data_IF_752171592381
#
_entry.id   IF_752171592381
#
_cell.length_a   1.000
_cell.length_b   1.000
_cell.length_c   1.000
_cell.angle_alpha   90.00
_cell.angle_beta   90.00
_cell.angle_gamma   90.00
#
_symmetry.space_group_name_H-M   'P 1'
#
loop_
_entity.id
_entity.type
_entity.pdbx_description
1 polymer ?
#
# COMPACT_ATOMS: atom_id res chain seq x y z
N UNK A 1 -3.49 22.15 24.86
CA UNK A 1 -3.89 22.01 22.67
C UNK A 1 -5.63 21.78 23.34
N UNK A 2 -6.33 22.22 22.33
CA UNK A 2 -7.88 21.78 22.12
C UNK A 2 -8.23 20.55 22.14
N UNK A 3 -8.26 19.87 23.12
CA UNK A 3 -9.04 18.35 22.85
C UNK A 3 -10.09 18.07 21.86
N UNK A 4 -9.93 17.67 20.85
CA UNK A 4 -10.19 17.43 19.30
C UNK A 4 -11.58 16.59 20.43
N UNK A 5 -12.60 16.67 19.18
CA UNK A 5 -13.62 15.90 19.39
C UNK A 5 -13.69 14.20 19.01
N UNK A 6 -12.47 13.86 18.73
CA UNK A 6 -12.43 12.47 18.49
C UNK A 6 -10.97 11.74 19.32
N UNK A 7 -11.37 10.37 19.69
CA UNK A 7 -10.36 9.63 20.55
C UNK A 7 -9.39 9.58 19.87
N UNK A 8 -8.32 9.64 20.88
CA UNK A 8 -6.82 8.98 20.42
C UNK A 8 -6.40 7.89 19.69
N UNK A 9 -5.53 8.09 18.65
CA UNK A 9 -5.55 6.35 18.13
C UNK A 9 -4.72 5.58 18.57
N UNK A 10 -3.80 5.54 19.49
CA UNK A 10 -2.74 5.48 20.38
C UNK A 10 -2.68 5.39 22.02
N UNK A 11 -2.79 4.06 22.57
CA UNK A 11 -2.96 4.01 24.25
C UNK A 11 -1.48 4.85 24.95
N UNK A 12 -1.87 5.28 25.93
CA UNK A 12 -0.20 5.75 26.58
C UNK A 12 0.91 4.39 26.93
N UNK A 13 -0.08 3.32 26.85
CA UNK A 13 0.96 1.97 26.72
C UNK A 13 1.35 1.59 25.52
N UNK A 14 0.85 2.09 24.40
CA UNK A 14 1.38 1.34 23.12
C UNK A 14 2.47 2.82 22.59
N UNK A 15 2.01 4.05 23.02
CA UNK A 15 3.17 4.89 22.55
C UNK A 15 4.23 4.59 23.45
N UNK A 16 4.49 3.98 24.74
CA UNK A 16 5.95 4.02 25.78
C UNK A 16 6.34 2.63 24.64
N UNK A 17 5.75 1.69 24.19
CA UNK A 17 5.95 0.78 23.52
C UNK A 17 6.89 0.97 22.60
N UNK A 18 6.64 1.83 21.76
CA UNK A 18 6.82 2.28 20.62
C UNK A 18 8.32 2.59 20.66
N UNK A 19 8.68 3.61 22.29
CA UNK A 19 9.94 3.87 21.95
C UNK A 19 11.14 2.71 22.00
N UNK A 20 10.39 2.04 22.49
CA UNK A 20 11.34 0.33 22.47
C UNK A 20 11.61 0.02 21.04
N UNK A 21 10.93 0.35 20.02
CA UNK A 21 10.86 -0.10 18.87
C UNK A 21 12.43 0.10 18.48
N UNK A 22 13.21 -1.40 17.54
CA UNK A 22 13.88 -1.26 16.58
C UNK A 22 13.91 -1.50 15.04
N UNK A 23 13.97 -0.96 14.24
CA UNK A 23 13.69 -1.51 13.02
C UNK A 23 14.59 -2.16 12.66
N UNK A 24 13.99 -3.98 12.23
CA UNK A 24 14.66 -4.32 11.69
C UNK A 24 14.47 -5.21 10.39
N UNK A 25 15.04 -5.55 9.98
CA UNK A 25 15.11 -5.76 8.50
C UNK A 25 16.28 -6.75 7.85
N UNK A 26 15.76 -7.80 7.04
CA UNK A 26 16.95 -8.54 6.28
C UNK A 26 16.54 -9.12 5.47
N UNK A 27 17.47 -9.77 4.32
CA UNK A 27 17.26 -10.54 2.88
C UNK A 27 17.90 -8.76 2.14
N UNK A 28 17.68 -8.79 0.65
CA UNK A 28 17.69 -8.06 -0.18
C UNK A 28 17.41 -8.92 -1.61
N UNK A 29 17.07 -7.89 -2.20
CA UNK A 29 16.36 -7.88 -3.63
C UNK A 29 17.07 -7.84 -4.52
N UNK A 30 17.14 -8.45 -6.08
CA UNK A 30 18.35 -8.73 -7.03
C UNK A 30 18.54 -6.98 -7.75
N UNK A 31 17.62 -6.18 -7.76
CA UNK A 31 17.96 -4.95 -8.13
C UNK A 31 18.42 -3.34 -7.41
N UNK A 32 18.12 -4.40 -6.03
CA UNK A 32 18.81 -3.45 -5.11
C UNK A 32 20.18 -2.58 -5.06
N UNK A 33 20.95 -4.02 -5.02
CA UNK A 33 22.44 -3.54 -4.87
C UNK A 33 23.00 -2.61 -6.40
N UNK A 34 22.54 -2.96 -7.81
CA UNK A 34 22.67 -2.01 -8.50
C UNK A 34 22.33 -0.79 -8.46
N UNK A 35 20.89 -0.76 -7.83
CA UNK A 35 20.17 0.87 -7.24
C UNK A 35 20.89 1.69 -6.84
N UNK A 36 21.68 0.81 -5.44
CA UNK A 36 22.40 1.56 -4.44
C UNK A 36 23.38 2.66 -4.94
N UNK A 37 23.95 2.19 -5.70
CA UNK A 37 24.97 3.23 -6.91
C UNK A 37 24.11 4.50 -6.51
N UNK A 38 23.03 4.06 -7.63
CA UNK A 38 22.07 5.72 -8.14
C UNK A 38 21.44 6.05 -6.88
N UNK A 39 21.01 5.61 -5.87
CA UNK A 39 20.06 6.35 -4.47
C UNK A 39 21.43 6.73 -3.69
N UNK A 40 22.85 5.95 -3.34
CA UNK A 40 23.33 7.06 -2.73
C UNK A 40 23.90 8.14 -3.66
N UNK A 41 24.24 8.27 -4.67
CA UNK A 41 24.46 9.43 -5.26
C UNK A 41 23.23 10.45 -4.92
N UNK A 42 22.11 9.87 -4.88
CA UNK A 42 20.77 11.05 -5.10
C UNK A 42 20.28 11.53 -3.75
N UNK A 43 20.81 10.57 -2.60
CA UNK A 43 20.56 11.10 -1.27
C UNK A 43 21.66 12.39 -1.18
N UNK A 44 22.84 12.50 -1.47
CA UNK A 44 23.94 13.40 -1.28
C UNK A 44 23.22 14.71 -2.47
N UNK A 45 22.61 14.37 -3.03
CA UNK A 45 21.67 15.59 -3.93
C UNK A 45 20.75 16.68 -3.21
N UNK A 46 19.84 15.75 -2.09
CA UNK A 46 18.84 16.20 -0.80
C UNK A 46 19.57 17.22 -0.13
N UNK A 47 19.37 18.03 -0.16
CA UNK A 47 19.78 19.49 1.06
C UNK A 47 18.88 18.81 2.49
N UNK A 48 20.35 18.74 3.47
CA UNK A 48 19.77 18.34 4.66
C UNK A 48 18.82 19.23 5.67
N UNK A 49 18.11 20.19 5.14
CA UNK A 49 17.03 20.63 5.69
C UNK A 49 15.48 20.17 5.23
N UNK A 50 15.85 18.99 4.49
CA UNK A 50 14.52 18.60 3.76
C UNK A 50 14.66 17.28 5.03
N UNK A 51 13.08 17.06 5.66
CA UNK A 51 13.18 16.10 6.02
C UNK A 51 12.50 14.89 5.32
N UNK A 52 12.98 13.42 5.74
CA UNK A 52 12.98 12.01 5.81
C UNK A 52 10.99 12.08 4.54
N UNK A 53 10.17 12.34 6.12
CA UNK A 53 9.22 12.32 5.99
C UNK A 53 8.20 13.17 4.55
N UNK A 54 9.06 13.92 4.18
CA UNK A 54 8.64 15.11 3.27
C UNK A 54 9.25 14.50 1.82
N UNK A 55 10.07 13.44 1.52
CA UNK A 55 10.49 12.79 0.40
C UNK A 55 9.82 12.23 0.12
N UNK A 56 8.98 11.41 0.96
CA UNK A 56 7.97 10.04 1.32
C UNK A 56 6.66 10.88 0.86
N UNK A 57 6.02 11.67 1.37
CA UNK A 57 4.68 12.09 0.79
C UNK A 57 4.75 13.11 -0.62
N UNK A 58 5.98 13.41 -0.57
CA UNK A 58 6.01 13.86 -2.06
C UNK A 58 6.14 13.15 -3.37
N UNK A 59 7.03 12.02 -3.04
CA UNK A 59 7.06 10.61 -3.24
C UNK A 59 5.62 9.94 -3.75
N UNK A 60 4.58 9.40 -2.91
CA UNK A 60 3.36 9.49 -2.47
C UNK A 60 2.21 10.11 -3.79
N UNK A 61 2.36 11.77 -3.78
CA UNK A 61 1.75 12.63 -3.95
C UNK A 61 1.90 12.57 -5.56
N UNK A 62 3.15 12.22 -6.49
CA UNK A 62 3.63 11.98 -7.56
C UNK A 62 2.65 11.03 -7.96
N UNK A 63 3.16 9.85 -7.23
CA UNK A 63 2.12 8.22 -7.76
C UNK A 63 0.95 8.91 -8.05
N UNK A 64 0.47 8.95 -6.86
CA UNK A 64 -1.21 9.45 -6.90
C UNK A 64 -1.99 10.07 -8.20
N UNK A 65 -0.94 11.39 -8.10
CA UNK A 65 -1.00 12.32 -9.11
C UNK A 65 -1.32 12.05 -10.60
N UNK A 66 -0.34 10.64 -11.05
CA UNK A 66 -0.11 10.49 -12.35
C UNK A 66 -1.23 9.30 -12.29
N UNK A 67 -1.45 8.64 -11.24
CA UNK A 67 -2.53 7.43 -11.55
C UNK A 67 -3.59 8.06 -11.49
N UNK A 68 -4.11 8.65 -10.77
CA UNK A 68 -5.55 9.87 -11.12
C UNK A 68 -5.92 10.22 -12.87
N UNK A 69 -4.83 10.71 -12.68
CA UNK A 69 -4.62 10.78 -14.82
C UNK A 69 -5.04 9.69 -15.33
N UNK A 70 -4.78 8.51 -15.30
CA UNK A 70 -4.82 7.41 -16.15
C UNK A 70 -5.97 7.22 -15.23
N UNK A 71 -6.64 7.08 -14.29
CA UNK A 71 -8.38 6.76 -14.04
C UNK A 71 -9.14 7.93 -14.62
N UNK A 72 -8.95 8.82 -14.95
CA UNK A 72 -9.58 10.12 -15.76
C UNK A 72 -9.81 9.68 -16.93
N UNK A 73 -8.70 9.40 -17.49
CA UNK A 73 -8.88 8.58 -19.30
C UNK A 73 -9.39 6.97 -19.48
N UNK A 74 -9.31 6.52 -18.25
CA UNK A 74 -9.72 4.69 -18.43
C UNK A 74 -9.96 5.02 -17.12
N UNK A 75 -10.99 4.77 -16.68
CA UNK A 75 -12.22 4.87 -15.66
C UNK A 75 -12.61 2.98 -15.37
N UNK A 76 -12.93 2.51 -16.63
CA UNK A 76 -13.37 1.54 -16.71
C UNK A 76 -12.03 0.13 -16.60
N UNK A 77 -10.69 0.54 -16.93
CA UNK A 77 -9.52 -0.14 -17.74
C UNK A 77 -10.06 -0.29 -18.81
N UNK A 78 -10.71 -0.08 -20.02
CA UNK A 78 -10.92 -0.51 -21.02
C UNK A 78 -10.50 0.17 -22.05
N UNK A 79 -10.07 1.73 -21.93
CA UNK A 79 -10.48 2.69 -22.71
C UNK A 79 -8.71 2.98 -22.29
N UNK A 80 -8.30 3.87 -23.83
CA UNK A 80 -6.86 3.99 -24.28
C UNK A 80 -6.52 5.77 -23.82
N UNK A 81 -5.44 5.67 -22.96
CA UNK A 81 -4.95 6.89 -22.63
C UNK A 81 -4.42 7.32 -23.93
N UNK A 82 -3.74 8.58 -23.56
CA UNK A 82 -2.83 9.55 -24.43
C UNK A 82 -1.64 8.91 -24.11
N UNK A 83 -0.45 8.44 -24.81
CA UNK A 83 0.56 8.53 -24.62
C UNK A 83 1.70 8.90 -23.53
N UNK A 84 1.43 10.22 -23.13
CA UNK A 84 1.99 10.71 -22.37
C UNK A 84 1.51 10.52 -20.82
N UNK A 85 -0.02 10.05 -20.83
CA UNK A 85 -0.27 9.73 -19.23
C UNK A 85 0.49 8.24 -18.92
N UNK A 86 0.69 6.95 -20.05
CA UNK A 86 1.56 6.29 -19.72
C UNK A 86 2.66 6.99 -19.00
N UNK A 87 3.59 7.29 -20.09
CA UNK A 87 4.96 8.08 -19.91
C UNK A 87 4.97 8.66 -18.23
N UNK A 88 3.64 9.63 -18.09
CA UNK A 88 4.19 10.43 -16.51
C UNK A 88 3.62 9.77 -15.64
N UNK A 89 2.98 8.47 -16.03
CA UNK A 89 2.94 7.04 -14.78
C UNK A 89 4.39 6.12 -14.60
N UNK A 90 4.93 6.14 -15.83
CA UNK A 90 6.34 5.25 -15.60
C UNK A 90 7.54 6.36 -14.96
N UNK A 91 7.10 7.59 -15.22
CA UNK A 91 8.23 8.32 -14.49
C UNK A 91 7.92 8.76 -12.91
N UNK A 92 6.86 8.71 -12.72
CA UNK A 92 5.81 9.37 -11.35
C UNK A 92 6.25 8.26 -10.48
N UNK A 93 6.04 6.71 -11.08
CA UNK A 93 6.40 5.31 -10.29
C UNK A 93 7.96 5.55 -9.68
N UNK A 94 8.75 6.09 -11.03
CA UNK A 94 10.70 6.17 -10.96
C UNK A 94 10.99 6.81 -10.24
N UNK A 95 10.06 7.81 -9.78
CA UNK A 95 10.33 9.13 -8.89
C UNK A 95 9.90 8.91 -7.46
N UNK A 96 8.19 8.10 -7.44
CA UNK A 96 8.43 7.98 -5.74
C UNK A 96 9.02 6.59 -5.58
N UNK A 97 9.57 5.30 -6.29
CA UNK A 97 10.57 4.52 -5.88
C UNK A 97 12.05 5.39 -5.27
N UNK A 98 12.45 6.43 -6.42
CA UNK A 98 13.30 6.85 -6.36
C UNK A 98 13.59 7.66 -4.52
N UNK A 99 12.73 8.52 -4.40
CA UNK A 99 12.46 9.25 -2.92
C UNK A 99 12.13 8.46 -1.45
N UNK A 100 11.50 7.12 -1.68
CA UNK A 100 10.96 5.97 -0.76
C UNK A 100 12.39 5.07 -0.46
N UNK A 101 13.20 4.96 -1.62
CA UNK A 101 14.76 4.29 -1.30
C UNK A 101 15.29 5.16 -0.56
N UNK A 102 15.56 6.63 -0.53
CA UNK A 102 16.09 7.34 -0.14
C UNK A 102 15.87 8.13 1.07
N UNK A 103 14.20 7.67 1.55
CA UNK A 103 14.68 8.46 2.98
C UNK A 103 14.38 7.77 4.07
N UNK A 104 14.88 6.79 4.14
CA UNK A 104 15.67 6.12 5.13
C UNK A 104 17.25 6.23 5.17
N UNK A 105 17.82 6.53 3.75
CA UNK A 105 19.15 7.21 3.98
C UNK A 105 19.43 8.67 4.36
N UNK A 106 18.70 9.49 3.96
CA UNK A 106 18.49 10.63 4.49
C UNK A 106 18.59 10.97 5.99
N UNK A 107 17.52 10.09 6.26
CA UNK A 107 17.11 9.83 7.75
C UNK A 107 18.32 9.29 9.11
N UNK A 108 19.35 8.33 7.84
CA UNK A 108 20.54 8.06 8.53
C UNK A 108 21.68 9.48 8.72
N UNK A 109 21.54 10.19 7.49
CA UNK A 109 22.33 11.03 7.09
C UNK A 109 22.22 12.55 8.05
N UNK A 110 21.23 12.31 8.61
CA UNK A 110 20.39 13.70 9.03
C UNK A 110 20.60 13.60 10.71
N UNK A 111 20.56 12.28 11.35
CA UNK A 111 20.49 11.87 12.25
C UNK A 111 19.05 12.05 12.81
N UNK A 112 18.16 11.91 12.29
CA UNK A 112 16.75 11.77 12.38
C UNK A 112 15.88 10.35 12.58
N UNK A 113 16.58 9.22 12.18
CA UNK A 113 15.61 8.29 12.45
C UNK A 113 14.84 8.33 13.37
N UNK A 114 13.61 7.46 13.39
CA UNK A 114 12.70 7.55 14.62
C UNK A 114 11.65 6.79 14.15
N UNK A 115 10.54 5.74 14.86
CA UNK A 115 9.70 4.98 14.76
C UNK A 115 8.97 5.67 13.38
N UNK A 116 8.63 6.51 14.40
CA UNK A 116 7.30 7.32 13.38
C UNK A 116 7.83 7.81 11.82
N UNK A 117 9.01 7.79 11.29
CA UNK A 117 9.99 8.13 10.25
C UNK A 117 9.02 6.39 9.70
N UNK A 118 9.46 5.60 9.83
CA UNK A 118 9.35 3.87 9.63
C UNK A 118 7.94 3.53 9.57
N UNK A 119 7.45 4.29 10.32
CA UNK A 119 5.60 4.18 10.02
C UNK A 119 5.14 5.04 8.66
N UNK A 120 5.64 6.02 8.50
CA UNK A 120 5.18 7.30 7.90
C UNK A 120 5.47 6.51 5.94
N UNK A 121 6.66 6.04 6.23
CA UNK A 121 7.33 5.30 4.97
C UNK A 121 6.23 3.81 4.39
N UNK A 122 6.23 3.16 5.38
CA UNK A 122 5.06 2.13 5.34
C UNK A 122 3.50 2.39 5.30
N UNK A 123 3.51 3.30 5.62
CA UNK A 123 2.15 3.84 5.54
C UNK A 123 1.49 4.64 4.10
N UNK A 124 2.69 5.27 3.19
CA UNK A 124 2.40 5.78 2.25
C UNK A 124 2.65 4.66 1.39
N UNK A 125 3.80 3.62 1.42
CA UNK A 125 3.73 2.45 0.86
C UNK A 125 2.38 1.71 0.57
N UNK A 126 1.38 1.42 1.75
CA UNK A 126 0.17 1.03 1.98
C UNK A 126 -0.63 1.29 0.54
N UNK A 127 -0.75 3.00 0.56
CA UNK A 127 -1.35 4.02 -0.67
C UNK A 127 -0.82 3.89 -1.60
N UNK A 128 0.43 4.10 -1.55
CA UNK A 128 0.85 3.58 -3.11
C UNK A 128 0.59 2.52 -3.86
N UNK A 129 0.96 1.30 -3.57
CA UNK A 129 -0.09 0.03 -3.79
C UNK A 129 -1.27 -0.02 -4.29
N UNK A 130 -1.80 0.94 -3.87
CA UNK A 130 -3.62 0.90 -4.03
C UNK A 130 -3.32 1.49 -5.81
N UNK A 131 -3.09 2.38 -5.68
CA UNK A 131 -2.94 3.69 -6.97
C UNK A 131 -1.66 2.74 -8.17
N UNK A 132 -0.28 2.20 -7.70
CA UNK A 132 0.25 1.32 -8.56
C UNK A 132 -0.65 0.13 -9.05
N UNK A 133 -1.42 -0.52 -8.23
CA UNK A 133 -2.67 -1.65 -8.78
C UNK A 133 -3.31 -1.62 -9.84
N UNK A 134 -4.45 -0.19 -9.09
CA UNK A 134 -5.32 0.86 -10.85
C UNK A 134 -4.21 1.02 -11.83
N UNK A 135 -3.16 1.70 -11.71
CA UNK A 135 -2.48 2.13 -13.41
C UNK A 135 -2.13 1.05 -13.60
N UNK A 136 -1.50 -0.35 -13.22
CA UNK A 136 -1.24 -1.69 -14.02
C UNK A 136 -2.39 -2.18 -14.55
N UNK A 137 -3.59 -2.21 -13.94
CA UNK A 137 -4.44 -2.26 -14.94
C UNK A 137 -5.28 -1.90 -15.95
N UNK A 138 -5.03 -0.28 -15.39
CA UNK A 138 -5.18 0.09 -16.86
C UNK A 138 -4.55 0.10 -17.80
N UNK A 139 -3.16 0.02 -17.70
CA UNK A 139 -2.06 0.05 -18.64
C UNK A 139 -1.78 -1.14 -19.18
N UNK A 140 -2.24 -2.87 -18.69
CA UNK A 140 -2.71 -3.86 -19.73
C UNK A 140 -4.15 -3.77 -20.16
N UNK A 141 -4.86 -3.22 -20.43
CA UNK A 141 -6.35 -2.94 -20.70
C UNK A 141 -7.50 -3.93 -19.96
N UNK A 142 -7.02 -4.02 -19.30
CA UNK A 142 -7.76 -5.35 -18.87
C UNK A 142 -9.45 -5.26 -17.72
N UNK A 143 -9.49 -4.54 -17.85
CA UNK A 143 -10.87 -4.16 -17.23
C UNK A 143 -12.49 -4.78 -18.20
N UNK A 144 -11.78 -5.11 -19.65
CA UNK A 144 -12.90 -6.45 -20.29
C UNK A 144 -13.25 -7.98 -19.54
N UNK A 145 -12.15 -8.15 -18.29
CA UNK A 145 -11.88 -9.20 -17.74
C UNK A 145 -11.97 -8.93 -16.28
N UNK A 146 -13.42 -9.00 -16.05
CA UNK A 146 -13.76 -8.51 -14.49
C UNK A 146 -12.75 -9.71 -13.46
N UNK A 147 -12.38 -11.15 -13.62
CA UNK A 147 -11.89 -11.90 -12.79
C UNK A 147 -10.32 -11.26 -12.68
N UNK A 148 -9.68 -11.30 -13.79
CA UNK A 148 -8.59 -10.58 -13.84
C UNK A 148 -8.16 -9.23 -13.53
N UNK A 149 -8.83 -8.42 -13.72
CA UNK A 149 -8.66 -7.07 -12.80
C UNK A 149 -8.98 -7.07 -11.51
N UNK A 150 -9.67 -7.60 -10.92
CA UNK A 150 -10.41 -8.18 -9.54
C UNK A 150 -9.54 -8.92 -8.74
N UNK A 151 -8.56 -10.26 -9.47
CA UNK A 151 -7.31 -10.86 -9.06
C UNK A 151 -6.09 -9.79 -8.90
N UNK A 152 -5.70 -9.20 -10.14
CA UNK A 152 -4.47 -8.42 -9.98
C UNK A 152 -4.31 -7.06 -9.51
N UNK A 153 -5.83 -6.27 -9.47
CA UNK A 153 -6.03 -4.98 -8.42
C UNK A 153 -5.94 -5.19 -7.16
N UNK A 154 -6.59 -6.40 -6.36
CA UNK A 154 -6.48 -7.08 -5.41
C UNK A 154 -4.99 -7.33 -4.35
N UNK A 155 -4.16 -8.36 -5.92
CA UNK A 155 -3.51 -9.06 -5.26
C UNK A 155 -1.79 -8.50 -4.78
N UNK A 156 -1.51 -7.47 -5.33
CA UNK A 156 -0.15 -6.53 -4.62
C UNK A 156 -0.63 -6.25 -3.06
N UNK A 157 -2.10 -5.65 -2.84
CA UNK A 157 -2.42 -5.31 -1.66
C UNK A 157 -2.45 -5.92 -0.44
N UNK A 158 -2.79 -7.32 -1.04
CA UNK A 158 -2.48 -8.57 -0.61
C UNK A 158 -1.23 -8.75 0.09
N UNK A 159 -0.54 -9.01 -0.70
CA UNK A 159 0.59 -9.10 -0.87
C UNK A 159 2.32 -8.08 0.23
N UNK A 160 1.60 -6.94 0.13
CA UNK A 160 1.62 -5.70 1.02
C UNK A 160 1.41 -6.27 2.72
N UNK A 161 0.17 -6.49 2.35
CA UNK A 161 -0.34 -6.93 3.93
C UNK A 161 0.14 -8.33 4.56
N UNK A 162 0.26 -9.37 3.57
CA UNK A 162 1.37 -10.38 3.71
C UNK A 162 2.95 -10.07 4.34
N UNK A 163 3.33 -9.26 3.92
CA UNK A 163 4.69 -8.75 4.23
C UNK A 163 4.85 -8.31 5.35
N UNK A 164 4.12 -7.14 5.74
CA UNK A 164 3.66 -6.93 7.34
C UNK A 164 3.01 -7.55 8.17
N UNK A 165 2.31 -8.73 8.01
CA UNK A 165 1.69 -9.99 8.78
C UNK A 165 2.82 -10.90 9.49
N UNK A 166 4.13 -10.84 8.45
CA UNK A 166 5.44 -11.95 8.70
C UNK A 166 6.00 -10.97 9.61
N UNK A 167 6.22 -9.60 9.66
CA UNK A 167 6.80 -9.03 10.02
C UNK A 167 5.91 -8.39 11.67
N UNK A 168 4.58 -8.60 11.61
CA UNK A 168 4.06 -8.59 12.32
C UNK A 168 4.67 -10.08 13.63
N UNK A 169 4.39 -10.75 13.28
CA UNK A 169 4.94 -12.32 13.83
C UNK A 169 6.68 -12.81 13.80
N UNK A 170 7.16 -12.20 13.43
CA UNK A 170 8.56 -12.47 13.51
C UNK A 170 9.56 -11.31 13.49
N UNK A 171 9.03 -10.50 13.92
CA UNK A 171 9.75 -8.69 14.29
C UNK A 171 10.98 -8.70 13.31
N UNK A 172 10.55 -9.36 11.82
CA UNK A 172 11.70 -8.64 11.25
C UNK A 172 11.39 -8.67 9.49
N UNK A 173 11.18 -7.50 8.96
CA UNK A 173 10.94 -7.40 7.90
C UNK A 173 11.98 -8.29 6.97
N UNK A 174 11.12 -9.23 5.88
CA UNK A 174 11.99 -10.15 5.02
C UNK A 174 11.82 -9.74 3.69
N UNK A 175 12.82 -9.61 2.88
CA UNK A 175 13.30 -9.35 1.49
C UNK A 175 13.08 -10.53 1.00
N UNK A 176 12.45 -10.70 -0.51
CA UNK A 176 12.95 -11.97 -0.98
C UNK A 176 13.35 -11.39 -2.35
N UNK A 177 14.23 -12.21 -3.27
CA UNK A 177 15.13 -11.85 -4.37
C UNK A 177 13.96 -11.17 -5.77
N UNK A 178 13.09 -11.44 -5.45
CA UNK A 178 11.75 -10.77 -6.11
C UNK A 178 10.99 -10.02 -5.78
N UNK A 179 11.17 -8.15 -5.13
CA UNK A 179 10.33 -8.20 -4.19
C UNK A 179 10.14 -6.45 -4.64
N UNK A 180 9.33 -5.61 -3.78
CA UNK A 180 9.04 -4.19 -4.43
C UNK A 180 9.68 -3.81 -5.61
N UNK A 181 10.94 -3.81 -5.45
CA UNK A 181 12.09 -2.95 -6.61
C UNK A 181 11.59 -3.79 -7.91
N UNK A 182 11.85 -5.03 -8.15
CA UNK A 182 11.60 -6.00 -9.40
C UNK A 182 10.18 -5.20 -9.90
N UNK A 183 9.50 -5.65 -9.32
CA UNK A 183 7.82 -5.33 -9.50
C UNK A 183 7.39 -3.95 -9.68
N UNK A 184 8.04 -3.24 -9.22
CA UNK A 184 7.75 -1.50 -9.97
C UNK A 184 8.71 -1.10 -11.26
N UNK A 185 9.94 -2.15 -11.28
CA UNK A 185 10.36 -1.81 -12.73
C UNK A 185 9.85 -2.52 -13.50
N UNK A 186 9.13 -3.56 -13.17
CA UNK A 186 8.68 -4.46 -14.19
C UNK A 186 6.90 -3.68 -14.68
N UNK A 187 6.42 -2.43 -13.82
CA UNK A 187 5.62 -1.54 -13.80
C UNK A 187 5.65 -0.92 -15.12
N UNK A 188 7.06 0.15 -14.82
CA UNK A 188 7.58 0.90 -15.12
C UNK A 188 7.58 0.97 -16.84
N UNK A 189 8.29 -0.70 -16.99
CA UNK A 189 8.45 -0.89 -18.49
C UNK A 189 7.03 -1.51 -18.79
N UNK A 190 5.97 -1.84 -18.48
CA UNK A 190 4.13 -2.32 -18.79
C UNK A 190 3.51 -0.95 -18.89
N UNK A 191 4.22 0.33 -18.58
CA UNK A 191 3.53 1.60 -18.39
C UNK A 191 4.40 2.25 -20.28
N UNK A 192 5.73 2.26 -20.30
CA UNK A 192 6.42 2.09 -21.64
C UNK A 192 6.12 1.91 -22.70
N UNK A 193 5.21 0.41 -22.22
CA UNK A 193 4.87 -0.37 -23.53
C UNK A 193 3.91 -0.08 -24.08
N UNK A 194 2.77 0.14 -22.98
CA UNK A 194 1.56 1.25 -22.97
C UNK A 194 1.89 2.28 -23.99
N UNK A 195 2.49 3.17 -23.26
CA UNK A 195 2.64 4.47 -24.05
C UNK A 195 3.33 4.49 -26.00
N UNK A 196 3.69 3.59 -26.05
CA UNK A 196 4.97 3.15 -27.64
C UNK A 196 3.79 2.56 -28.52
N UNK A 197 3.18 1.08 -27.66
CA UNK A 197 2.07 0.29 -28.46
C UNK A 197 0.62 0.39 -28.16
N UNK A 198 0.28 1.77 -27.42
CA UNK A 198 -1.07 1.62 -26.73
C UNK A 198 -1.30 0.29 -25.68
N UNK A 199 -2.58 0.30 -25.60
CA UNK A 199 -3.32 -0.51 -24.60
C UNK A 199 -3.28 -2.03 -26.05
N UNK A 200 -4.07 -1.77 -26.90
CA UNK A 200 -3.84 -2.64 -28.06
C UNK A 200 -3.23 -3.49 -27.96
N UNK A 201 -1.38 -3.26 -27.68
CA UNK A 201 -0.85 -3.76 -28.35
C UNK A 201 -0.69 -5.16 -26.96
N UNK A 202 -1.47 -5.32 -26.11
CA UNK A 202 -1.83 -6.18 -24.65
C UNK A 202 -2.58 -7.33 -25.50
N UNK A 203 -3.39 -6.85 -26.20
CA UNK A 203 -4.61 -8.00 -26.79
C UNK A 203 -3.66 -8.45 -28.18
N UNK A 204 -2.52 -7.82 -28.95
CA UNK A 204 -1.82 -8.50 -29.98
C UNK A 204 -1.61 -10.26 -29.58
N UNK A 205 -1.79 -10.79 -30.54
CA UNK A 205 -1.93 -12.52 -30.14
C UNK A 205 0.03 -12.72 -30.75
N UNK A 206 0.73 -12.89 -29.76
CA UNK A 206 2.15 -13.28 -30.47
C UNK A 206 2.18 -14.20 -31.40
N UNK A 207 3.10 -14.29 -32.59
CA UNK A 207 2.85 -15.30 -33.33
C UNK A 207 3.68 -16.75 -34.09
N UNK A 208 4.19 -16.90 -32.36
CA UNK A 208 5.14 -18.34 -32.52
C UNK A 208 4.27 -18.66 -31.31
N UNK A 209 3.74 -17.86 -30.42
CA UNK A 209 2.88 -18.84 -29.16
C UNK A 209 1.58 -19.22 -29.28
N UNK A 210 1.06 -17.85 -29.80
CA UNK A 210 -0.11 -17.77 -30.05
C UNK A 210 -0.98 -17.17 -28.56
N UNK A 211 -0.49 -16.88 -27.91
CA UNK A 211 -1.17 -16.60 -26.66
C UNK A 211 -1.06 -14.92 -27.07
N UNK A 212 -2.47 -14.50 -26.65
CA UNK A 212 -2.50 -12.65 -26.50
C UNK A 212 -0.95 -12.47 -25.03
N UNK A 213 -0.61 -11.16 -25.33
CA UNK A 213 0.84 -10.38 -24.72
C UNK A 213 0.20 -9.89 -23.04
N UNK A 214 -1.23 -9.10 -23.03
CA UNK A 214 -1.29 -9.55 -21.42
C UNK A 214 -1.12 -10.79 -20.37
N UNK A 215 -1.03 -11.78 -20.97
CA UNK A 215 -1.21 -13.07 -20.32
C UNK A 215 0.29 -12.95 -19.45
N UNK A 216 1.06 -12.83 -20.11
CA UNK A 216 2.43 -12.83 -19.65
C UNK A 216 2.88 -11.82 -17.94
N UNK A 217 2.05 -10.97 -17.79
CA UNK A 217 2.15 -9.98 -16.54
C UNK A 217 0.82 -11.03 -15.69
N UNK A 218 0.14 -11.44 -16.22
CA UNK A 218 -0.79 -12.14 -15.29
C UNK A 218 0.32 -13.58 -14.81
N UNK A 219 0.76 -14.21 -15.13
CA UNK A 219 1.47 -15.55 -15.14
C UNK A 219 2.65 -14.98 -14.69
N UNK A 220 3.34 -14.03 -14.86
CA UNK A 220 4.16 -13.20 -13.31
C UNK A 220 4.10 -12.96 -11.99
N UNK A 221 2.67 -12.32 -11.85
CA UNK A 221 1.95 -11.82 -11.19
C UNK A 221 1.36 -12.89 -9.83
N UNK A 222 0.80 -14.33 -11.10
CA UNK A 222 0.45 -15.49 -10.72
C UNK A 222 1.82 -16.49 -9.63
N UNK A 223 2.98 -16.69 -10.29
CA UNK A 223 4.44 -16.86 -9.85
C UNK A 223 4.80 -16.29 -8.98
N UNK A 224 4.55 -14.69 -9.14
CA UNK A 224 5.31 -13.99 -7.87
C UNK A 224 4.28 -14.08 -6.43
N UNK A 225 3.40 -14.40 -6.57
CA UNK A 225 2.15 -13.90 -5.79
C UNK A 225 2.32 -15.53 -5.13
N UNK A 226 2.67 -16.53 -5.73
CA UNK A 226 2.63 -18.08 -5.16
C UNK A 226 3.97 -18.62 -4.61
N UNK A 227 5.18 -17.57 -4.73
CA UNK A 227 6.26 -17.52 -4.45
C UNK A 227 6.46 -16.41 -3.37
N UNK A 228 6.35 -15.74 -3.11
CA UNK A 228 5.65 -14.82 -1.98
C UNK A 228 4.74 -15.26 -0.83
N UNK A 229 3.71 -15.96 -1.21
CA UNK A 229 2.81 -16.40 -0.44
C UNK A 229 3.39 -17.40 0.34
N UNK A 230 4.23 -18.34 -0.64
CA UNK A 230 4.92 -19.78 0.58
C UNK A 230 5.61 -19.10 1.35
N UNK A 231 6.94 -18.37 1.05
CA UNK A 231 7.64 -18.16 1.97
C UNK A 231 7.40 -16.92 2.92
N UNK A 232 6.05 -15.96 2.87
CA UNK A 232 5.06 -15.02 3.69
C UNK A 232 4.99 -16.11 4.56
N UNK A 233 4.08 -17.23 4.45
CA UNK A 233 3.11 -18.21 5.16
C UNK A 233 3.87 -19.49 5.73
N UNK A 234 4.99 -19.74 5.28
CA UNK A 234 6.18 -20.30 6.05
C UNK A 234 6.56 -19.48 7.49
N UNK A 235 6.93 -18.21 7.17
CA UNK A 235 7.56 -17.51 8.18
C UNK A 235 5.86 -17.20 8.84
N UNK A 236 4.78 -16.92 8.90
CA UNK A 236 3.82 -16.77 9.37
C UNK A 236 3.38 -18.01 10.30
N UNK A 237 3.82 -19.02 9.94
CA UNK A 237 3.21 -20.18 10.20
C UNK A 237 4.31 -20.50 11.38
N UNK A 238 5.48 -20.71 11.22
CA UNK A 238 6.87 -21.32 12.31
C UNK A 238 7.62 -20.32 12.64
N UNK A 239 7.21 -18.91 12.26
CA UNK A 239 8.15 -17.64 12.69
C UNK A 239 7.93 -17.37 13.80
N UNK A 240 6.96 -17.68 14.44
CA UNK A 240 6.73 -17.11 16.17
C UNK A 240 7.44 -17.03 16.87
N UNK A 241 7.64 -15.70 17.85
CA UNK A 241 8.76 -15.35 18.48
C UNK A 241 8.47 -14.97 19.84
N UNK A 242 7.10 -15.02 20.00
CA UNK A 242 6.38 -15.29 21.53
C UNK A 242 5.76 -16.32 21.88
N UNK A 243 5.88 -16.29 23.88
CA UNK A 243 6.17 -17.37 24.41
C UNK A 243 5.67 -18.84 23.97
N UNK A 244 4.54 -18.76 23.33
CA UNK A 244 4.03 -19.85 22.58
C UNK A 244 4.19 -19.80 21.25
N UNK A 245 4.99 -19.90 20.39
CA UNK A 245 5.25 -19.45 19.04
C UNK A 245 4.00 -18.03 18.46
N UNK A 246 3.63 -17.43 19.28
CA UNK A 246 2.57 -16.28 18.96
C UNK A 246 3.51 -15.34 18.41
N UNK A 247 3.09 -13.90 18.08
CA UNK A 247 3.54 -12.95 17.28
C UNK A 247 4.49 -12.24 18.21
N UNK A 248 5.49 -11.13 18.03
CA UNK A 248 6.21 -10.31 18.92
C UNK A 248 4.98 -9.96 20.47
N UNK A 249 4.28 -9.61 19.56
CA UNK A 249 2.94 -8.91 20.99
C UNK A 249 2.38 -9.92 21.88
N UNK A 250 2.91 -11.43 21.61
CA UNK A 250 2.93 -12.27 22.25
C UNK A 250 1.24 -12.57 22.23
N UNK A 251 0.71 -12.17 20.91
CA UNK A 251 -0.32 -12.65 20.73
C UNK A 251 -0.80 -13.85 19.75
N UNK A 252 -2.31 -14.12 18.94
CA UNK A 252 -2.14 -14.68 17.86
C UNK A 252 -1.48 -14.60 16.92
N UNK A 253 -0.88 -15.39 15.90
CA UNK A 253 -0.32 -15.33 14.88
C UNK A 253 -1.46 -15.43 13.58
N UNK A 254 -2.48 -15.64 13.94
CA UNK A 254 -3.66 -15.97 12.93
C UNK A 254 -4.91 -14.58 12.90
N UNK A 255 -4.67 -13.64 13.53
CA UNK A 255 -5.92 -12.73 13.97
C UNK A 255 -5.47 -11.71 12.69
N UNK A 256 -4.59 -11.26 12.44
CA UNK A 256 -4.29 -10.24 11.30
C UNK A 256 -5.15 -11.08 10.06
N UNK A 257 -4.87 -12.31 9.65
CA UNK A 257 -5.42 -13.13 8.42
C UNK A 257 -6.55 -12.81 8.42
N UNK A 258 -7.99 -12.76 9.72
CA UNK A 258 -9.40 -12.27 9.66
C UNK A 258 -9.45 -10.89 9.62
N UNK A 259 -8.66 -10.12 9.29
CA UNK A 259 -8.95 -8.38 8.47
C UNK A 259 -8.93 -8.75 7.55
N UNK A 260 -7.85 -8.98 6.93
CA UNK A 260 -7.50 -9.00 5.30
C UNK A 260 -8.70 -10.28 4.85
N UNK A 261 -8.72 -11.62 5.06
CA UNK A 261 -10.02 -12.01 4.81
C UNK A 261 -10.99 -11.11 4.66
N UNK A 262 -11.97 -10.71 5.89
CA UNK A 262 -13.14 -9.76 6.06
C UNK A 262 -13.20 -9.16 4.50
N UNK A 263 -11.94 -8.44 4.36
CA UNK A 263 -11.93 -7.51 3.26
C UNK A 263 -11.80 -7.85 2.18
N UNK A 264 -11.55 -9.00 1.45
CA UNK A 264 -11.30 -9.39 0.52
C UNK A 264 -12.45 -10.49 -0.04
N UNK A 265 -13.13 -10.91 1.17
CA UNK A 265 -14.41 -11.61 1.37
C UNK A 265 -15.92 -10.63 1.11
N UNK A 266 -16.04 -9.19 1.93
CA UNK A 266 -16.51 -8.41 1.21
C UNK A 266 -16.18 -7.51 -0.05
N UNK A 267 -15.12 -7.79 -0.53
CA UNK A 267 -14.84 -7.25 -1.59
C UNK A 267 -15.76 -8.80 -2.60
N UNK A 268 -15.12 -9.34 -2.69
CA UNK A 268 -15.71 -10.68 -3.44
C UNK A 268 -17.08 -10.85 -3.59
N UNK A 269 -17.73 -10.94 -2.64
CA UNK A 269 -19.56 -10.77 -2.24
C UNK A 269 -20.08 -9.74 -3.02
N UNK A 270 -19.44 -8.34 -3.23
CA UNK A 270 -20.20 -7.40 -3.18
C UNK A 270 -19.80 -7.55 -4.66
N UNK A 271 -18.64 -7.72 -5.16
CA UNK A 271 -18.65 -8.02 -6.46
C UNK A 271 -19.22 -9.25 -7.71
N UNK A 272 -19.46 -9.97 -6.80
CA UNK A 272 -20.15 -10.77 -7.39
C UNK A 272 -21.83 -11.00 -7.31
N UNK A 273 -22.26 -10.24 -6.23
CA UNK A 273 -23.53 -10.14 -5.91
C UNK A 273 -24.58 -9.23 -6.20
N UNK A 274 -23.27 -8.16 -6.86
CA UNK A 274 -24.53 -6.87 -7.36
C UNK A 274 -24.74 -7.26 -8.47
N UNK A 275 -26.05 -6.65 -8.59
CA UNK A 275 -27.08 -6.72 -9.79
C UNK A 275 -27.26 -5.84 -10.52
N UNK A 276 -26.29 -4.21 -10.14
CA UNK A 276 -26.16 -3.25 -11.37
C UNK A 276 -24.80 -3.48 -12.07
N UNK A 277 -23.84 -5.08 -12.30
CA UNK A 277 -22.72 -5.11 -11.86
C UNK A 277 -21.67 -4.00 -11.89
N UNK A 278 -21.70 -3.00 -10.67
CA UNK A 278 -21.06 -2.23 -9.87
C UNK A 278 -19.46 -2.17 -10.19
N UNK A 279 -18.68 -3.38 -10.05
CA UNK A 279 -17.08 -3.80 -10.23
C UNK A 279 -17.20 -3.75 -11.86
N UNK A 280 -18.45 -4.01 -13.15
CA UNK A 280 -17.41 -4.04 -14.27
C UNK A 280 -17.64 -2.74 -14.51
N UNK A 281 -18.78 -1.86 -14.67
CA UNK A 281 -19.11 -0.51 -14.59
C UNK A 281 -18.19 0.70 -13.74
N UNK A 282 -17.38 0.09 -12.91
CA UNK A 282 -16.70 1.16 -11.96
C UNK A 282 -15.71 0.42 -11.15
N UNK A 283 -14.28 -0.22 -12.10
CA UNK A 283 -13.93 -1.07 -11.58
C UNK A 283 -12.46 -0.09 -10.77
N UNK A 284 -12.15 0.81 -11.15
CA UNK A 284 -10.74 1.93 -10.90
C UNK A 284 -11.78 2.68 -9.35
N UNK A 285 -12.95 3.11 -9.46
CA UNK A 285 -13.58 3.58 -8.29
C UNK A 285 -13.71 2.41 -7.33
N UNK A 286 -14.29 1.35 -7.41
CA UNK A 286 -14.12 0.09 -6.37
C UNK A 286 -12.26 -0.24 -6.05
N UNK A 287 -11.68 -0.74 -7.07
CA UNK A 287 -10.29 -0.90 -6.34
C UNK A 287 -9.95 0.53 -5.66
N UNK A 288 -9.70 1.55 -5.96
CA UNK A 288 -9.95 3.07 -4.92
C UNK A 288 -10.38 2.80 -3.12
N UNK A 289 -11.56 2.56 -3.42
CA UNK A 289 -12.37 2.37 -2.39
C UNK A 289 -12.05 1.35 -1.53
N UNK A 290 -11.71 0.11 -1.72
CA UNK A 290 -11.71 -1.02 -1.16
C UNK A 290 -10.00 -0.90 -0.79
N UNK A 291 -9.12 -0.17 -1.97
CA UNK A 291 -8.10 -0.25 -1.43
C UNK A 291 -7.43 0.75 -0.52
N UNK A 292 -8.41 1.69 -0.48
CA UNK A 292 -8.16 2.79 0.83
C UNK A 292 -8.48 2.14 2.70
N UNK A 293 -9.62 0.93 2.26
CA UNK A 293 -9.42 0.14 3.56
C UNK A 293 -8.84 -0.95 3.64
N UNK A 294 -7.95 -1.41 2.40
CA UNK A 294 -6.93 -2.37 3.45
C UNK A 294 -5.50 -1.58 3.72
N UNK A 295 -5.10 -0.39 2.92
CA UNK A 295 -4.17 0.60 3.24
C UNK A 295 -4.17 1.07 4.64
N UNK A 296 -5.53 1.44 5.27
CA UNK A 296 -5.54 1.70 6.80
C UNK A 296 -5.22 0.33 7.47
N UNK A 297 -5.98 -0.14 7.24
CA UNK A 297 -5.87 -2.05 7.82
C UNK A 297 -4.65 -2.34 8.26
N UNK A 298 -3.15 -2.07 6.72
CA UNK A 298 -2.42 -2.25 6.50
C UNK A 298 -1.32 -1.44 7.93
N UNK A 299 -1.83 0.00 7.76
CA UNK A 299 -1.54 0.65 8.56
C UNK A 299 -1.39 0.61 10.50
N UNK A 300 -2.53 0.18 10.27
CA UNK A 300 -3.15 -0.33 11.83
C UNK A 300 -2.12 -1.78 11.57
N UNK A 301 -1.60 -2.64 11.24
CA UNK A 301 -0.87 -4.06 11.52
C UNK A 301 0.44 -3.14 11.37
N UNK A 302 1.20 -2.41 10.74
CA UNK A 302 2.43 -1.93 11.18
C UNK A 302 2.84 -1.24 12.46
N UNK A 303 1.42 -0.87 12.91
CA UNK A 303 1.58 -0.20 14.07
C UNK A 303 1.12 -1.21 15.06
N UNK A 304 0.28 -1.91 14.99
CA UNK A 304 0.56 -3.33 15.92
C UNK A 304 2.00 -4.08 16.21
N UNK A 305 2.19 -4.04 15.16
CA UNK A 305 3.85 -4.61 15.25
C UNK A 305 4.81 -3.66 16.11
N UNK A 306 4.96 -2.61 15.68
CA UNK A 306 5.96 -1.64 16.36
C UNK A 306 5.78 -1.79 18.03
N UNK A 307 4.43 -1.35 18.07
CA UNK A 307 3.73 -1.16 19.44
C UNK A 307 3.98 -2.65 20.46
N UNK A 308 4.25 -3.21 19.70
CA UNK A 308 3.91 -5.06 20.42
C UNK A 308 2.33 -4.86 21.01
N UNK A 309 1.36 -4.79 20.22
CA UNK A 309 -0.24 -4.78 20.58
C UNK A 309 -0.83 -5.81 19.56
N UNK A 310 -2.04 -6.20 20.14
CA UNK A 310 -3.05 -7.08 19.28
C UNK A 310 -3.44 -5.81 18.33
N UNK A 311 -4.10 -6.63 17.07
CA UNK A 311 -4.76 -6.02 16.24
C UNK A 311 -6.39 -5.67 15.93
N UNK A 312 -7.20 -5.18 16.67
CA UNK A 312 -8.49 -5.29 17.01
C UNK A 312 -9.35 -5.26 15.65
N UNK A 313 -10.39 -6.28 15.53
CA UNK A 313 -10.92 -6.55 14.44
C UNK A 313 -12.06 -4.82 14.61
N UNK A 314 -12.71 -4.70 15.69
CA UNK A 314 -14.26 -3.41 15.29
C UNK A 314 -12.93 -2.44 14.72
N UNK A 315 -13.38 -2.23 13.90
CA UNK A 315 -12.98 -0.93 13.02
C UNK A 315 -13.50 0.22 11.89
N UNK A 316 -13.39 1.21 11.86
CA UNK A 316 -14.34 2.12 11.12
C UNK A 316 -14.47 2.19 9.71
N UNK A 317 -13.11 1.52 8.89
CA UNK A 317 -12.50 0.94 8.01
C UNK A 317 -13.73 0.24 7.73
N UNK A 318 -14.18 -1.09 8.10
CA UNK A 318 -15.41 -1.51 7.11
C UNK A 318 -16.41 -0.98 6.99
N UNK A 319 -16.92 0.41 7.35
CA UNK A 319 -18.44 1.44 7.32
C UNK A 319 -18.97 1.27 5.98
N UNK A 320 -18.02 1.77 5.08
CA UNK A 320 -17.73 2.05 3.32
C UNK A 320 -18.20 -0.11 2.92
N UNK A 321 -17.16 -0.34 3.23
CA UNK A 321 -17.54 -2.37 3.06
C UNK A 321 -19.08 -2.55 3.38
N UNK A 322 -19.26 -2.34 4.65
CA UNK A 322 -20.81 -3.00 5.18
C UNK A 322 -21.94 -1.70 4.54
N UNK A 323 -21.68 -0.72 3.72
CA UNK A 323 -22.69 -0.10 3.46
C UNK A 323 -22.95 -0.60 2.19
N UNK A 324 -22.16 -0.65 1.65
CA UNK A 324 -22.69 -1.65 -0.09
C UNK A 324 -22.80 -3.09 0.14
N UNK A 325 -22.47 -3.82 1.60
CA UNK A 325 -23.00 -5.54 1.47
C UNK A 325 -24.63 -5.18 2.07
N UNK A 326 -24.90 -4.49 3.09
CA UNK A 326 -26.00 -4.25 3.65
C UNK A 326 -27.38 -3.68 1.97
N UNK A 327 -26.51 -2.63 1.54
CA UNK A 327 -27.01 -1.92 -0.01
C UNK A 327 -27.80 -3.37 -0.74
N UNK A 328 -26.65 -3.96 -1.01
CA UNK A 328 -27.54 -5.27 -1.58
C UNK A 328 -27.89 -6.04 -0.86
N UNK A 329 -27.54 -6.12 0.32
CA UNK A 329 -28.83 -7.48 0.82
C UNK A 329 -30.07 -6.92 1.16
N UNK A 330 -30.78 -5.33 1.01
CA UNK A 330 -31.34 -5.24 0.84
C UNK A 330 -32.42 -4.79 -0.81
N UNK A 331 -31.58 -5.44 -1.63
CA UNK A 331 -31.73 -5.47 -3.18
C UNK A 331 -31.56 -3.88 -3.73
N UNK A 332 -30.53 -3.71 -3.35
CA UNK A 332 -30.16 -2.14 -3.83
C UNK A 332 -31.10 -0.83 -4.15
N UNK A 333 -31.53 -1.27 -2.82
CA UNK A 333 -32.71 0.13 -2.61
C UNK A 333 -32.09 1.21 -2.61
N UNK A 334 -31.02 1.96 -2.75
CA UNK A 334 -29.90 2.68 -3.34
C UNK A 334 -28.99 2.47 -4.62
N UNK A 335 -29.30 3.71 -5.35
CA UNK A 335 -28.42 3.36 -6.85
C UNK A 335 -26.59 2.59 -6.25
N UNK A 336 -26.25 1.70 -6.20
CA UNK A 336 -24.83 1.47 -5.75
C UNK A 336 -23.55 1.81 -6.14
N UNK A 337 -23.41 2.81 -7.32
CA UNK A 337 -22.75 4.10 -7.46
C UNK A 337 -22.66 4.84 -6.80
N UNK A 338 -23.33 5.20 -6.34
CA UNK A 338 -23.83 6.15 -5.35
C UNK A 338 -22.88 5.77 -3.93
N UNK A 339 -23.69 4.83 -3.57
CA UNK A 339 -23.26 3.88 -1.90
C UNK A 339 -21.84 3.86 -2.06
N UNK A 340 -20.83 3.31 -3.48
CA UNK A 340 -19.40 3.14 -3.65
C UNK A 340 -18.82 4.35 -3.35
N UNK A 341 -19.50 5.28 -3.95
CA UNK A 341 -18.95 6.89 -3.77
C UNK A 341 -18.57 7.25 -2.31
N UNK A 342 -19.92 7.32 -1.25
CA UNK A 342 -20.20 7.08 -0.46
C UNK A 342 -19.06 6.42 0.23
N UNK A 343 -19.11 5.23 -0.13
CA UNK A 343 -17.95 3.89 0.69
C UNK A 343 -16.67 4.81 0.49
N UNK A 344 -16.05 5.04 -0.95
CA UNK A 344 -15.04 5.73 -1.49
C UNK A 344 -14.56 7.12 -0.28
N UNK A 345 -15.31 8.03 -0.30
CA UNK A 345 -15.30 9.06 0.79
C UNK A 345 -14.89 8.81 2.52
N UNK A 346 -15.79 7.81 2.87
CA UNK A 346 -15.39 7.73 4.43
C UNK A 346 -14.33 6.96 4.47
N UNK A 347 -14.09 5.80 3.30
CA UNK A 347 -12.83 5.03 3.64
C UNK A 347 -11.58 6.24 3.28
N UNK A 348 -11.37 6.97 2.14
CA UNK A 348 -10.22 8.24 2.71
C UNK A 348 -10.33 8.90 3.20
N UNK A 349 -11.41 9.47 4.14
CA UNK A 349 -11.63 10.62 5.17
C UNK A 349 -11.01 9.82 6.43
N UNK A 350 -11.57 8.14 6.49
CA UNK A 350 -10.74 7.31 7.90
C UNK A 350 -9.60 7.09 7.95
N UNK A 351 -9.03 6.94 6.39
CA UNK A 351 -7.42 6.75 6.53
C UNK A 351 -6.43 7.91 6.84
N UNK A 352 -6.80 9.02 6.18
CA UNK A 352 -6.39 10.45 6.02
C UNK A 352 -6.44 10.77 7.59
N UNK A 353 -7.62 10.83 8.31
CA UNK A 353 -7.82 11.19 9.63
C UNK A 353 -7.25 9.57 10.81
N UNK A 354 -6.69 8.97 10.52
CA UNK A 354 -6.04 7.98 11.34
C UNK A 354 -4.80 8.07 10.99
N UNK A 355 -4.55 7.90 10.01
CA UNK A 355 -2.70 8.77 9.47
C UNK A 355 -2.26 10.21 10.22
N UNK A 356 -3.13 10.89 10.34
CA UNK A 356 -2.93 11.94 10.79
C UNK A 356 -2.77 12.49 12.11
N UNK A 357 -3.89 11.51 12.88
CA UNK A 357 -3.90 11.64 13.87
C UNK A 357 -2.92 10.61 14.70
N UNK A 358 -2.53 9.74 14.44
CA UNK A 358 -1.32 8.56 14.48
C UNK A 358 -0.10 9.63 14.02
N UNK A 359 -0.07 10.16 13.55
CA UNK A 359 1.61 10.75 12.79
C UNK A 359 1.85 12.13 14.35
N UNK A 360 0.81 12.68 14.31
CA UNK A 360 0.75 13.67 15.06
C UNK A 360 1.02 13.49 16.56
N UNK A 361 0.09 12.36 17.05
CA UNK A 361 0.73 11.74 18.42
C UNK A 361 1.42 11.21 18.41
N UNK A 362 2.58 10.71 17.52
CA UNK A 362 3.78 10.16 17.72
C UNK A 362 4.74 11.22 17.71
N UNK A 363 4.44 12.32 17.03
CA UNK A 363 5.28 12.84 16.96
C UNK A 363 5.54 14.14 18.62
N UNK A 364 4.40 14.35 18.46
CA UNK A 364 4.15 14.90 19.93
C UNK A 364 4.82 14.30 21.12
N UNK A 365 4.73 12.78 21.09
CA UNK A 365 4.90 11.64 22.33
C UNK A 365 6.76 11.56 22.19
N UNK A 366 7.16 12.07 21.11
CA UNK A 366 8.86 11.60 20.78
C UNK A 366 9.35 13.27 20.47
N UNK A 367 8.57 14.47 20.73
CA UNK A 367 9.04 15.63 20.57
C UNK A 367 9.81 15.58 19.25
N UNK A 368 9.27 14.79 18.43
CA UNK A 368 9.84 15.72 16.91
C UNK A 368 8.79 16.07 15.74
N UNK A 369 9.39 16.94 14.64
CA UNK A 369 8.86 17.45 14.03
C UNK A 369 8.41 16.35 12.68
N UNK A 370 6.77 16.21 12.10
CA UNK A 370 6.99 15.57 11.14
C UNK A 370 7.39 15.95 9.68
N UNK A 371 7.62 17.13 9.35
CA UNK A 371 8.12 17.49 7.97
C UNK A 371 9.24 18.31 8.06
N UNK A 372 10.16 18.73 9.16
CA UNK A 372 11.18 19.32 9.01
C UNK A 372 12.41 18.70 10.32
N UNK A 373 13.57 18.80 10.17
CA UNK A 373 14.38 18.14 11.36
C UNK A 373 14.44 19.00 12.55
N UNK A 374 13.86 18.13 13.97
CA UNK A 374 14.43 19.09 15.27
C UNK A 374 15.57 19.29 15.62
N UNK A 375 16.03 20.71 15.64
CA UNK A 375 17.55 20.78 15.88
C UNK A 375 18.22 20.39 17.22
N UNK A 376 19.41 19.66 17.21
CA UNK A 376 20.08 19.20 18.42
C UNK A 376 19.67 19.20 19.83
N UNK A 377 19.11 20.88 20.18
CA UNK A 377 19.08 21.31 21.51
C UNK A 377 17.78 21.79 22.07
N UNK A 378 16.71 21.05 21.24
CA UNK A 378 15.32 21.39 21.63
C UNK A 378 15.17 20.09 22.68
N UNK A 379 15.74 18.98 22.88
CA UNK A 379 15.32 17.36 23.24
C UNK A 379 15.86 17.53 24.66
N UNK A 380 16.47 18.70 25.16
CA UNK A 380 16.98 18.61 26.69
C UNK A 380 16.19 19.58 27.32
N UNK A 381 15.19 20.98 26.83
CA UNK A 381 14.98 21.84 28.26
C UNK A 381 13.12 21.41 28.04
N UNK A 382 12.73 20.59 29.17
CA UNK A 382 12.27 20.68 29.88
C UNK A 382 11.87 19.65 31.34
#
# INVERSE_FOLDING_TARGET
>A
MPHFLWPEPLSPAQLKRLEEHKYSASGRSLFEPPCQIYWNWLVQQIPTWVAPNTLTIVGLLVNIVSTVILVYYCPTAKEEAPAWAFILSALGLFIYQSLDAIDGKQARRTNSSSPLGELFDHGCDAVSTVFVAVGTCISCGIGALPNWIFFCGFIGMFMFFCAHWQTYVSGTLRFGLVDVTEVQFAIMIMYLMSAFGGVSLWQATLPVIGLKMYIFPILGIIGGALYSCYNYFYVILNGGVGKNGSTVADTSVLTPGLHIGLVLTLAFIIFKKSSSHLFEHHPCLYLLAFGMVIAKISNKLVIAHMTKSELHLPDTAFIGPSLLFLNQYFNSFIDEHIVLWIAMVLSLLDLTRYCTGVCLQIASHLRIRVFSITPPGDSHRD
#
